data_IF_873264510436
#
_entry.id   IF_873264510436
#
_cell.length_a   1.000
_cell.length_b   1.000
_cell.length_c   1.000
_cell.angle_alpha   90.00
_cell.angle_beta   90.00
_cell.angle_gamma   90.00
#
_symmetry.space_group_name_H-M   'P 1'
#
loop_
_entity.id
_entity.type
_entity.pdbx_description
1 polymer ?
#
# COMPACT_ATOMS: atom_id res chain seq x y z
N UNK A 1 27.55 -36.42 56.05
CA UNK A 1 26.22 -36.96 56.53
C UNK A 1 25.19 -35.76 55.62
N UNK A 2 25.35 -35.11 55.38
CA UNK A 2 23.87 -34.30 54.69
C UNK A 2 23.98 -34.54 53.19
N UNK A 3 24.92 -34.70 52.28
CA UNK A 3 25.39 -34.48 50.69
C UNK A 3 24.70 -36.01 50.53
N UNK A 4 25.05 -37.16 51.04
CA UNK A 4 24.61 -38.65 51.10
C UNK A 4 22.99 -38.52 50.89
N UNK A 5 22.06 -37.63 51.65
CA UNK A 5 20.69 -37.75 51.96
C UNK A 5 19.93 -37.14 51.25
N UNK A 6 20.72 -35.73 49.98
CA UNK A 6 20.00 -35.43 49.06
C UNK A 6 20.84 -35.75 47.42
N UNK A 7 21.04 -36.56 47.57
CA UNK A 7 21.83 -37.60 46.39
C UNK A 7 20.70 -38.76 46.15
N UNK A 8 20.68 -38.98 47.28
CA UNK A 8 20.03 -40.29 47.16
C UNK A 8 18.21 -40.32 47.20
N UNK A 9 17.67 -38.76 47.45
CA UNK A 9 16.64 -38.45 46.98
C UNK A 9 16.58 -37.64 45.55
N UNK A 10 17.55 -37.26 45.15
CA UNK A 10 18.01 -36.83 43.56
C UNK A 10 17.85 -38.10 42.64
N UNK A 11 18.32 -39.54 43.11
CA UNK A 11 17.93 -40.49 42.28
C UNK A 11 16.97 -40.67 42.42
N UNK A 12 16.29 -41.38 43.34
CA UNK A 12 14.84 -41.35 43.91
C UNK A 12 13.50 -40.50 42.66
N UNK A 13 13.85 -38.98 42.66
CA UNK A 13 13.20 -38.39 41.95
C UNK A 13 13.63 -38.74 40.32
N UNK A 14 14.63 -38.77 39.60
CA UNK A 14 15.01 -39.20 38.76
C UNK A 14 14.43 -40.27 38.33
N UNK A 15 14.41 -41.75 39.13
CA UNK A 15 13.92 -42.79 38.44
C UNK A 15 12.76 -42.79 38.80
N UNK A 16 11.87 -41.95 39.49
CA UNK A 16 10.43 -41.78 39.25
C UNK A 16 9.79 -41.18 38.23
N UNK A 17 10.56 -40.16 37.66
CA UNK A 17 10.14 -39.70 36.16
C UNK A 17 10.35 -40.25 35.39
N UNK A 18 11.46 -41.25 34.84
CA UNK A 18 11.74 -42.37 34.51
C UNK A 18 10.54 -43.61 33.99
N UNK A 19 9.96 -43.79 35.11
CA UNK A 19 9.07 -44.61 35.49
C UNK A 19 7.76 -43.87 34.59
N UNK A 20 7.49 -42.51 34.63
CA UNK A 20 6.12 -42.00 34.43
C UNK A 20 5.81 -42.75 32.68
N UNK A 21 4.34 -43.05 32.63
CA UNK A 21 4.18 -43.59 31.13
C UNK A 21 4.67 -42.94 29.94
N UNK A 22 5.33 -42.98 28.75
CA UNK A 22 5.64 -42.45 28.07
C UNK A 22 6.43 -41.28 28.45
N UNK A 23 7.32 -41.57 29.46
CA UNK A 23 8.80 -40.80 29.67
C UNK A 23 9.53 -40.21 28.59
N UNK A 24 9.83 -41.15 28.16
CA UNK A 24 10.99 -41.17 26.96
C UNK A 24 9.97 -40.15 25.59
N UNK A 25 8.86 -39.77 25.75
CA UNK A 25 8.52 -38.48 25.02
C UNK A 25 8.37 -37.30 25.57
N UNK A 26 8.68 -37.00 26.72
CA UNK A 26 9.05 -35.50 27.09
C UNK A 26 10.53 -35.21 26.82
N UNK A 27 10.12 -33.89 26.74
CA UNK A 27 10.93 -33.13 25.85
C UNK A 27 12.60 -32.96 27.11
N UNK A 28 12.07 -33.25 28.41
CA UNK A 28 13.52 -33.31 29.23
C UNK A 28 14.13 -34.60 29.46
N UNK A 29 13.78 -35.50 28.82
CA UNK A 29 14.30 -36.94 29.02
C UNK A 29 15.50 -37.05 28.91
N UNK A 30 16.02 -36.14 28.01
CA UNK A 30 17.31 -36.26 27.74
C UNK A 30 18.35 -35.30 28.90
N UNK A 31 17.63 -34.79 29.38
CA UNK A 31 18.40 -33.46 30.35
C UNK A 31 18.53 -34.23 31.69
N UNK A 32 17.61 -35.08 32.23
CA UNK A 32 16.81 -36.33 33.12
C UNK A 32 18.17 -37.43 32.95
N UNK A 33 17.70 -38.23 31.92
CA UNK A 33 18.93 -38.73 31.74
C UNK A 33 20.21 -38.78 31.73
N UNK A 34 21.00 -37.36 31.66
CA UNK A 34 22.26 -37.08 31.68
C UNK A 34 22.42 -36.55 33.35
N UNK A 35 21.95 -36.21 34.01
CA UNK A 35 22.03 -35.77 35.15
C UNK A 35 21.91 -37.01 36.26
N UNK A 36 20.95 -38.26 35.81
CA UNK A 36 21.13 -39.73 36.52
C UNK A 36 22.41 -40.46 36.23
N UNK A 37 22.90 -40.10 35.23
CA UNK A 37 24.00 -41.11 34.81
C UNK A 37 25.49 -40.35 35.33
N UNK A 38 25.84 -39.00 35.14
CA UNK A 38 26.61 -38.32 35.73
C UNK A 38 26.37 -37.65 37.10
N UNK A 39 25.53 -37.55 37.02
CA UNK A 39 25.82 -36.81 38.91
C UNK A 39 25.10 -37.56 40.03
N UNK A 40 23.57 -38.31 39.46
CA UNK A 40 23.07 -39.01 40.76
C UNK A 40 23.62 -40.45 40.93
N UNK A 41 24.69 -40.65 39.90
CA UNK A 41 25.24 -42.17 40.36
C UNK A 41 24.38 -43.51 39.84
N UNK A 42 23.53 -43.15 39.01
CA UNK A 42 22.62 -43.94 38.74
C UNK A 42 23.02 -44.56 37.61
N UNK A 43 22.70 -46.20 37.25
CA UNK A 43 23.15 -47.30 36.63
C UNK A 43 22.54 -46.91 34.86
N UNK A 44 23.04 -47.36 33.74
CA UNK A 44 22.56 -46.68 32.43
C UNK A 44 21.79 -47.87 32.30
N UNK A 45 21.94 -48.94 32.83
CA UNK A 45 20.94 -50.31 32.29
C UNK A 45 19.69 -50.36 33.02
N UNK A 46 19.32 -49.63 34.31
CA UNK A 46 18.17 -49.28 34.89
C UNK A 46 17.61 -48.25 34.12
N UNK A 47 18.64 -46.93 34.04
CA UNK A 47 17.33 -46.37 32.84
C UNK A 47 17.01 -46.62 31.92
N UNK A 48 17.61 -47.86 31.19
CA UNK A 48 17.38 -47.92 29.46
C UNK A 48 16.58 -48.91 29.81
N UNK A 49 16.34 -50.20 30.73
CA UNK A 49 15.17 -51.33 31.60
C UNK A 49 13.79 -49.98 32.11
N UNK A 50 13.86 -49.28 33.10
CA UNK A 50 12.81 -47.93 33.36
C UNK A 50 12.06 -47.55 32.28
N UNK A 51 12.94 -46.89 31.33
CA UNK A 51 12.27 -46.40 30.03
C UNK A 51 11.69 -47.17 29.07
N UNK A 52 12.32 -48.41 28.92
CA UNK A 52 11.62 -49.68 28.18
C UNK A 52 10.15 -49.89 28.36
N UNK A 53 10.21 -50.01 29.99
CA UNK A 53 8.45 -50.71 30.44
C UNK A 53 7.80 -50.04 30.74
N UNK A 54 8.13 -48.16 30.94
CA UNK A 54 7.63 -47.46 30.66
C UNK A 54 6.97 -46.83 29.41
N UNK A 55 7.32 -47.14 28.61
CA UNK A 55 6.96 -46.43 27.51
C UNK A 55 5.42 -47.42 26.91
N UNK A 56 4.26 -46.75 26.41
CA UNK A 56 2.54 -47.60 26.83
C UNK A 56 2.52 -46.69 25.25
N UNK A 57 3.17 -45.84 24.59
CA UNK A 57 2.98 -45.48 22.92
C UNK A 57 1.68 -44.53 22.90
N UNK A 58 1.12 -44.35 23.92
CA UNK A 58 -0.09 -43.42 23.49
C UNK A 58 -0.10 -42.43 22.90
N UNK A 59 1.19 -41.26 22.24
CA UNK A 59 1.08 -40.29 20.96
C UNK A 59 0.49 -41.25 19.92
N UNK A 60 1.44 -42.23 19.66
CA UNK A 60 1.65 -43.21 18.75
C UNK A 60 0.10 -44.05 18.34
N UNK A 61 -0.07 -44.22 19.54
CA UNK A 61 -2.24 -44.63 19.47
C UNK A 61 -2.87 -43.81 19.19
N UNK A 62 -2.73 -43.06 19.47
CA UNK A 62 -4.11 -41.66 18.97
C UNK A 62 -3.33 -41.04 17.71
N UNK A 63 -2.51 -40.96 17.32
CA UNK A 63 -1.76 -40.60 15.97
C UNK A 63 -2.97 -42.03 15.03
N UNK A 64 -2.58 -42.99 15.48
CA UNK A 64 -3.02 -44.16 14.88
C UNK A 64 -4.40 -44.34 14.60
N UNK A 65 -5.30 -43.84 15.80
CA UNK A 65 -6.26 -43.95 15.66
C UNK A 65 -7.06 -42.58 15.19
N UNK A 66 -6.36 -41.69 14.54
CA UNK A 66 -6.86 -40.50 13.69
C UNK A 66 -6.59 -40.67 12.27
N UNK A 67 -5.64 -41.58 11.89
CA UNK A 67 -5.51 -41.91 10.92
C UNK A 67 -6.74 -42.92 10.39
N UNK A 68 -6.92 -43.63 11.07
CA UNK A 68 -8.27 -45.03 10.93
C UNK A 68 -9.51 -44.21 10.82
N UNK A 69 -9.93 -43.45 11.65
CA UNK A 69 -10.88 -42.34 11.45
C UNK A 69 -10.80 -41.76 10.32
N UNK A 70 -9.40 -41.07 9.83
CA UNK A 70 -9.61 -40.60 8.01
C UNK A 70 -9.98 -41.66 7.48
N UNK A 71 -9.97 -42.74 7.25
CA UNK A 71 -9.93 -43.79 6.26
C UNK A 71 -10.99 -44.71 6.58
N UNK A 72 -12.36 -44.32 7.67
CA UNK A 72 -13.30 -44.53 7.79
C UNK A 72 -14.30 -43.59 7.17
N UNK A 73 -14.01 -42.50 7.49
CA UNK A 73 -14.61 -40.97 6.89
C UNK A 73 -15.56 -41.54 5.40
N UNK A 74 -16.65 -41.93 5.24
CA UNK A 74 -17.02 -41.78 3.84
C UNK A 74 -16.95 -40.45 2.81
N UNK A 75 -15.96 -40.07 1.97
CA UNK A 75 -16.02 -39.20 1.06
C UNK A 75 -17.32 -38.94 0.18
N UNK A 76 -18.22 -39.42 0.58
CA UNK A 76 -19.21 -38.75 -0.32
C UNK A 76 -20.55 -38.33 1.39
N UNK A 77 -20.52 -38.16 2.41
CA UNK A 77 -21.21 -37.27 3.22
C UNK A 77 -20.31 -35.93 3.59
N UNK A 78 -19.86 -35.37 2.65
CA UNK A 78 -20.37 -33.90 2.60
C UNK A 78 -19.50 -33.00 1.49
N UNK A 79 -20.25 -32.87 0.45
CA UNK A 79 -19.67 -31.88 -0.70
C UNK A 79 -19.53 -30.79 -0.52
N UNK A 80 -18.77 -29.82 0.67
CA UNK A 80 -19.11 -28.48 1.34
C UNK A 80 -18.33 -27.87 2.07
N UNK A 81 -17.33 -28.87 2.80
CA UNK A 81 -16.47 -28.82 3.78
C UNK A 81 -14.81 -28.86 3.30
N UNK A 82 -14.32 -28.01 2.90
CA UNK A 82 -12.46 -28.82 3.33
C UNK A 82 -12.47 -28.81 4.75
N UNK A 83 -12.91 -30.63 4.99
CA UNK A 83 -12.33 -30.30 6.16
C UNK A 83 -10.91 -30.61 6.12
N UNK A 84 -10.43 -29.53 6.76
CA UNK A 84 -8.81 -29.98 6.88
C UNK A 84 -8.42 -30.90 8.00
N UNK A 85 -7.74 -31.97 7.63
CA UNK A 85 -7.41 -33.21 8.47
C UNK A 85 -6.92 -32.49 9.83
N UNK A 86 -8.16 -33.14 10.84
CA UNK A 86 -7.72 -32.70 12.45
C UNK A 86 -6.53 -33.50 13.04
N UNK A 87 -5.61 -33.26 12.62
CA UNK A 87 -4.22 -34.68 12.38
C UNK A 87 -3.37 -33.60 13.70
N UNK A 88 -3.02 -34.08 14.50
CA UNK A 88 -1.92 -33.74 15.73
C UNK A 88 -1.39 -32.43 15.55
N UNK A 89 -1.12 -31.89 14.18
CA UNK A 89 -0.48 -30.68 13.77
C UNK A 89 -1.82 -29.70 14.39
N UNK A 90 -2.93 -29.76 14.29
CA UNK A 90 -4.24 -29.05 14.29
C UNK A 90 -4.58 -28.93 15.50
N UNK A 91 -4.23 -29.73 16.49
CA UNK A 91 -4.84 -29.42 17.66
C UNK A 91 -3.49 -28.93 18.20
N UNK A 92 -1.77 -29.57 18.15
CA UNK A 92 -0.74 -29.01 18.27
C UNK A 92 -1.05 -26.84 18.34
N UNK A 93 -1.14 -26.78 17.29
CA UNK A 93 -1.56 -25.30 16.71
C UNK A 93 -2.31 -24.24 17.22
N UNK A 94 -3.38 -25.02 17.62
CA UNK A 94 -4.40 -24.77 18.60
C UNK A 94 -4.24 -24.16 20.55
N UNK A 95 -3.02 -24.99 20.59
CA UNK A 95 -2.87 -25.22 21.72
C UNK A 95 -1.64 -23.90 22.19
N UNK A 96 -0.85 -24.33 20.98
CA UNK A 96 0.85 -22.65 21.24
C UNK A 96 -0.33 -21.33 20.66
N UNK A 97 -1.76 -21.69 20.35
CA UNK A 97 -1.99 -20.60 20.20
C UNK A 97 -2.93 -19.73 21.29
N UNK A 98 -3.32 -20.64 21.89
CA UNK A 98 -3.81 -20.42 23.46
C UNK A 98 -2.75 -19.99 24.65
N UNK A 99 -1.93 -20.82 24.07
CA UNK A 99 -0.19 -20.64 25.55
C UNK A 99 1.08 -19.54 25.05
N UNK A 100 0.31 -19.12 24.03
CA UNK A 100 1.54 -18.39 23.25
C UNK A 100 2.01 -17.21 24.23
N UNK A 101 2.69 -16.96 24.53
CA UNK A 101 3.32 -15.67 25.32
C UNK A 101 4.42 -15.01 24.23
N UNK A 102 4.25 -13.80 24.22
CA UNK A 102 5.38 -13.10 23.03
C UNK A 102 6.75 -12.63 23.70
N UNK A 103 6.80 -12.10 25.17
CA UNK A 103 7.52 -11.99 25.71
C UNK A 103 8.67 -12.85 26.29
N UNK A 104 8.01 -14.48 26.81
CA UNK A 104 8.66 -15.25 26.75
C UNK A 104 9.84 -15.41 25.68
N UNK A 105 8.94 -15.74 24.50
CA UNK A 105 9.82 -16.00 23.27
C UNK A 105 10.66 -15.23 22.93
N UNK A 106 10.46 -13.84 22.58
CA UNK A 106 11.61 -12.87 22.47
C UNK A 106 12.38 -12.67 23.13
N UNK A 107 12.32 -13.00 24.94
CA UNK A 107 13.59 -13.50 25.61
C UNK A 107 14.59 -14.26 24.94
N UNK A 108 14.19 -15.45 24.51
CA UNK A 108 14.96 -16.49 24.11
C UNK A 108 15.58 -15.82 22.94
N UNK A 109 15.30 -15.14 22.17
CA UNK A 109 16.39 -14.55 21.12
C UNK A 109 17.02 -13.65 21.76
N UNK A 110 16.80 -12.55 22.70
CA UNK A 110 17.43 -12.28 23.41
C UNK A 110 19.25 -12.56 24.00
N UNK A 111 18.46 -13.67 24.67
CA UNK A 111 19.37 -14.57 25.66
C UNK A 111 20.48 -15.48 24.77
N UNK A 112 20.23 -15.90 23.02
CA UNK A 112 21.07 -16.51 22.63
C UNK A 112 21.39 -15.66 21.32
N UNK A 113 23.04 -15.87 21.22
CA UNK A 113 23.78 -15.35 20.23
C UNK A 113 23.22 -15.74 19.14
N UNK A 114 22.43 -16.93 18.67
CA UNK A 114 22.05 -17.58 17.51
C UNK A 114 20.77 -17.67 17.33
N UNK A 115 19.78 -17.84 16.39
CA UNK A 115 18.41 -18.38 15.96
C UNK A 115 18.54 -19.53 16.44
N UNK A 116 17.19 -20.14 16.96
CA UNK A 116 17.29 -21.22 17.13
C UNK A 116 17.00 -22.36 16.32
N UNK A 117 17.41 -23.14 16.41
CA UNK A 117 17.59 -24.55 15.12
C UNK A 117 15.99 -24.81 14.92
N UNK A 118 15.35 -24.78 15.67
CA UNK A 118 13.89 -24.78 15.28
C UNK A 118 13.07 -24.23 14.13
N UNK A 119 13.34 -22.98 14.50
CA UNK A 119 12.94 -21.90 13.60
C UNK A 119 12.79 -22.34 11.76
N UNK A 120 14.15 -22.89 11.57
CA UNK A 120 14.48 -23.20 10.69
C UNK A 120 13.66 -24.68 9.64
N UNK A 121 12.89 -25.11 10.93
CA UNK A 121 12.32 -26.52 10.80
C UNK A 121 10.96 -25.98 10.38
N UNK A 122 10.24 -24.78 11.24
CA UNK A 122 8.95 -24.40 11.15
C UNK A 122 8.59 -23.67 9.83
N UNK A 123 9.43 -22.43 9.48
CA UNK A 123 9.65 -22.11 8.29
C UNK A 123 9.65 -22.71 7.08
N UNK A 124 10.29 -24.47 7.07
CA UNK A 124 10.29 -24.67 5.94
C UNK A 124 8.80 -25.52 5.27
N UNK A 125 8.37 -25.91 7.08
CA UNK A 125 6.99 -26.43 6.93
C UNK A 125 5.74 -25.64 6.48
N UNK A 126 4.70 -26.18 5.52
CA UNK A 126 3.42 -25.08 5.60
C UNK A 126 2.49 -25.03 6.24
N UNK A 127 2.20 -25.65 7.40
CA UNK A 127 1.78 -25.72 8.31
C UNK A 127 1.94 -25.04 9.93
N UNK A 128 3.80 -24.73 9.99
CA UNK A 128 4.07 -23.82 10.46
C UNK A 128 4.47 -22.43 10.53
N UNK A 129 4.64 -22.20 9.25
CA UNK A 129 4.54 -21.03 8.23
C UNK A 129 3.18 -20.15 8.73
N UNK A 130 1.86 -21.07 8.18
CA UNK A 130 0.68 -20.02 8.60
C UNK A 130 0.30 -20.15 10.27
N UNK A 131 0.93 -20.89 11.31
CA UNK A 131 0.59 -20.89 12.05
C UNK A 131 1.61 -19.15 12.94
N UNK A 132 2.67 -18.93 12.29
CA UNK A 132 3.76 -18.00 12.27
C UNK A 132 2.69 -16.26 11.88
N UNK A 133 2.28 -17.03 10.43
CA UNK A 133 1.25 -15.86 10.19
C UNK A 133 -0.08 -15.53 10.90
N UNK A 134 -0.64 -16.12 11.42
CA UNK A 134 -1.61 -16.32 12.62
C UNK A 134 -1.18 -15.59 13.61
N UNK A 135 -0.51 -16.21 14.47
CA UNK A 135 0.21 -15.57 15.67
C UNK A 135 0.86 -13.93 15.22
N UNK A 136 1.68 -14.04 14.06
CA UNK A 136 2.14 -12.55 13.79
C UNK A 136 0.37 -11.27 13.29
N UNK A 137 -0.36 -11.43 12.62
CA UNK A 137 -1.54 -11.06 13.23
C UNK A 137 -2.34 -10.38 14.17
N UNK A 138 -1.93 -11.37 15.09
CA UNK A 138 -2.05 -11.24 16.63
C UNK A 138 -1.05 -10.32 17.54
N UNK A 139 -0.16 -11.10 17.80
CA UNK A 139 1.06 -10.51 18.35
C UNK A 139 2.36 -9.38 17.13
N UNK A 140 1.90 -8.40 16.71
CA UNK A 140 2.50 -7.55 15.79
C UNK A 140 4.06 -7.24 16.46
N UNK A 141 4.28 -7.09 17.95
CA UNK A 141 5.43 -6.19 18.14
C UNK A 141 6.41 -7.26 18.71
N UNK A 142 6.09 -8.71 18.49
CA UNK A 142 7.29 -9.83 18.64
C UNK A 142 8.33 -9.77 17.89
N UNK A 143 9.42 -9.44 18.20
CA UNK A 143 11.15 -9.83 17.54
C UNK A 143 10.80 -11.20 16.81
N UNK A 144 10.75 -12.22 17.68
CA UNK A 144 10.62 -13.43 17.14
C UNK A 144 9.91 -13.60 15.86
N UNK A 145 8.93 -13.71 15.95
CA UNK A 145 7.56 -13.63 14.77
C UNK A 145 7.89 -12.59 13.62
N UNK A 146 8.52 -11.44 13.92
CA UNK A 146 9.24 -10.31 13.13
C UNK A 146 10.37 -10.82 11.83
N UNK A 147 11.20 -11.78 13.10
CA UNK A 147 12.53 -12.09 12.25
C UNK A 147 11.68 -13.54 11.76
N UNK A 148 11.43 -14.21 12.20
CA UNK A 148 10.68 -15.35 11.18
C UNK A 148 9.65 -15.18 9.81
N UNK A 149 8.94 -14.38 9.83
CA UNK A 149 8.22 -13.47 8.79
C UNK A 149 9.18 -13.02 8.02
N UNK A 150 10.19 -12.72 8.40
CA UNK A 150 11.66 -11.77 7.22
C UNK A 150 12.50 -12.84 6.63
N UNK A 151 12.65 -14.13 7.39
CA UNK A 151 13.52 -15.80 7.20
C UNK A 151 12.81 -16.35 6.31
N UNK A 152 11.19 -16.29 6.23
CA UNK A 152 10.09 -16.67 5.22
C UNK A 152 10.11 -16.07 3.77
N UNK A 153 10.12 -14.85 3.95
CA UNK A 153 10.43 -13.97 2.96
C UNK A 153 11.86 -14.25 2.10
N UNK A 154 12.85 -14.21 2.84
CA UNK A 154 14.09 -14.50 2.68
C UNK A 154 14.77 -15.70 1.94
N UNK A 155 13.11 -16.83 2.24
CA UNK A 155 13.53 -18.22 1.45
C UNK A 155 12.77 -18.30 0.49
N UNK A 156 11.97 -17.40 -0.21
CA UNK A 156 11.48 -17.20 -0.99
C UNK A 156 9.58 -17.85 -1.44
N UNK A 157 9.03 -17.35 0.35
CA UNK A 157 7.54 -17.47 0.10
C UNK A 157 6.91 -16.75 0.25
N UNK A 158 7.31 -15.68 -1.06
CA UNK A 158 6.50 -14.52 -1.27
C UNK A 158 5.36 -14.16 -1.57
N UNK A 159 4.46 -15.17 -2.25
CA UNK A 159 3.53 -15.29 -2.84
C UNK A 159 2.47 -15.34 -1.60
N UNK A 160 3.14 -16.47 -0.74
CA UNK A 160 2.07 -16.90 0.33
C UNK A 160 2.59 -15.60 1.62
N UNK A 161 3.51 -14.87 2.01
CA UNK A 161 3.18 -13.93 2.68
C UNK A 161 2.39 -12.97 2.19
N UNK A 162 2.53 -12.48 0.88
CA UNK A 162 1.58 -11.11 0.64
C UNK A 162 0.11 -11.95 0.12
N UNK A 163 -0.17 -13.31 0.00
CA UNK A 163 -1.66 -13.17 0.23
C UNK A 163 -2.20 -13.42 1.45
N UNK A 164 -1.87 -13.83 2.43
CA UNK A 164 -1.93 -13.20 4.13
C UNK A 164 -2.75 -11.72 3.95
N UNK A 165 -2.61 -11.00 3.03
CA UNK A 165 -2.82 -9.62 3.17
C UNK A 165 -2.59 -8.46 4.29
N UNK A 166 -3.96 -7.79 4.57
CA UNK A 166 -3.36 -6.99 5.43
C UNK A 166 -2.67 -6.53 6.77
N UNK A 167 -3.35 -8.19 7.09
CA UNK A 167 -2.88 -8.76 8.69
C UNK A 167 -1.41 -8.46 8.93
N UNK A 168 -0.71 -8.44 8.15
CA UNK A 168 1.05 -8.85 8.32
C UNK A 168 1.61 -7.59 7.63
N UNK A 169 0.53 -6.17 7.16
CA UNK A 169 0.72 -5.05 6.40
C UNK A 169 1.45 -4.50 6.92
N UNK A 170 1.77 -4.69 8.67
CA UNK A 170 2.31 -3.92 9.50
C UNK A 170 3.54 -3.74 8.95
N UNK A 171 4.47 -5.14 8.21
CA UNK A 171 6.04 -5.10 8.68
C UNK A 171 6.42 -4.77 6.81
N UNK A 172 7.29 -3.95 7.19
CA UNK A 172 7.58 -2.78 6.31
C UNK A 172 8.21 -4.51 4.74
N UNK A 173 9.29 -5.23 5.36
CA UNK A 173 9.56 -5.98 4.05
C UNK A 173 8.24 -6.39 3.54
N UNK A 174 6.87 -7.21 4.29
CA UNK A 174 6.38 -7.64 3.40
C UNK A 174 4.98 -6.75 2.46
N UNK A 175 4.91 -5.32 3.08
CA UNK A 175 4.64 -4.51 2.29
C UNK A 175 5.10 -4.05 1.64
N UNK A 176 6.28 -3.69 1.49
CA UNK A 176 7.22 -3.41 0.00
C UNK A 176 6.99 -4.11 -1.09
N UNK A 177 7.14 -5.52 -0.63
CA UNK A 177 7.16 -6.59 -1.84
C UNK A 177 5.78 -6.59 -2.43
N UNK A 178 4.41 -6.44 -1.25
CA UNK A 178 3.39 -6.59 -1.88
C UNK A 178 2.97 -5.83 -3.00
N UNK A 179 3.37 -4.02 -2.49
CA UNK A 179 3.24 -2.66 -3.61
C UNK A 179 3.92 -3.62 -4.75
N UNK A 180 5.00 -3.46 -4.56
CA UNK A 180 6.15 -3.98 -5.99
C UNK A 180 5.87 -4.96 -6.97
N UNK A 181 4.77 -6.40 -6.26
CA UNK A 181 4.34 -7.05 -6.92
C UNK A 181 3.04 -6.61 -8.03
N UNK A 182 2.27 -5.88 -6.92
CA UNK A 182 1.02 -4.87 -7.73
C UNK A 182 1.85 -3.87 -8.66
N UNK A 183 3.13 -3.27 -7.85
CA UNK A 183 3.27 -2.19 -9.42
C UNK A 183 4.20 -2.82 -10.70
N UNK A 184 3.98 -3.96 -10.27
CA UNK A 184 4.95 -4.67 -11.88
C UNK A 184 3.72 -5.24 -12.29
N UNK A 185 2.83 -6.11 -12.01
CA UNK A 185 1.70 -6.07 -12.95
C UNK A 185 0.90 -4.69 -13.43
N UNK A 186 1.16 -3.76 -13.22
CA UNK A 186 0.53 -2.62 -14.02
C UNK A 186 1.47 -2.32 -15.15
N UNK A 187 2.66 -2.97 -15.43
CA UNK A 187 3.21 -2.98 -16.47
C UNK A 187 3.13 -3.82 -17.68
N UNK A 188 2.04 -3.49 -18.32
CA UNK A 188 1.83 -4.04 -19.75
C UNK A 188 0.10 -3.46 -19.28
N UNK A 189 -0.17 -4.05 -18.06
CA UNK A 189 -2.35 -4.20 -17.89
C UNK A 189 -3.07 -2.84 -18.67
N UNK A 190 -4.38 -3.88 -19.08
CA UNK A 190 -5.02 -3.05 -19.31
C UNK A 190 -5.52 -1.57 -18.85
N UNK A 191 -6.48 -1.06 -19.31
CA UNK A 191 -7.23 0.24 -18.75
C UNK A 191 -8.03 -0.61 -17.71
N UNK A 192 -8.49 -1.30 -17.35
CA UNK A 192 -9.79 -1.90 -16.60
C UNK A 192 -8.98 -3.13 -15.56
N UNK A 193 -7.91 -3.48 -15.74
CA UNK A 193 -6.62 -3.64 -14.74
C UNK A 193 -6.22 -2.89 -14.03
N UNK A 194 -5.48 -1.71 -15.04
CA UNK A 194 -4.93 -0.55 -13.85
C UNK A 194 -6.28 -0.03 -13.07
N UNK A 195 -7.28 -0.10 -13.85
CA UNK A 195 -8.00 0.43 -12.36
C UNK A 195 -8.22 -0.29 -11.39
N UNK A 196 -8.92 -1.52 -11.69
CA UNK A 196 -8.45 -2.47 -10.80
C UNK A 196 -7.84 -2.28 -9.30
N UNK A 197 -6.47 -2.59 -9.95
CA UNK A 197 -4.95 -2.42 -9.30
C UNK A 197 -4.69 -1.41 -8.36
N UNK A 198 -5.15 -0.19 -9.37
CA UNK A 198 -5.39 1.37 -8.33
C UNK A 198 -6.54 1.09 -6.83
N UNK A 199 -6.90 0.57 -7.46
CA UNK A 199 -8.27 0.66 -6.68
C UNK A 199 -7.83 -0.17 -5.45
N UNK A 200 -6.89 -1.39 -5.53
CA UNK A 200 -6.47 -2.23 -4.48
C UNK A 200 -5.47 -1.84 -3.94
N UNK A 201 -4.72 -1.07 -4.70
CA UNK A 201 -3.74 0.11 -4.20
C UNK A 201 -4.18 0.80 -3.11
N UNK A 202 -5.40 2.12 -3.62
CA UNK A 202 -5.67 2.69 -2.53
C UNK A 202 -6.59 2.05 -1.48
N UNK A 203 -6.92 1.74 -1.54
CA UNK A 203 -7.05 0.68 0.03
C UNK A 203 -6.39 -0.04 0.94
N UNK A 204 -4.91 -0.34 0.20
CA UNK A 204 -4.02 -1.02 1.18
C UNK A 204 -3.26 0.48 1.32
N UNK A 205 -2.73 1.24 0.71
CA UNK A 205 -1.76 2.35 0.88
C UNK A 205 -2.12 3.32 1.63
N UNK A 206 -2.86 3.82 1.59
CA UNK A 206 -3.62 4.87 1.79
C UNK A 206 -4.36 5.10 3.50
N UNK A 207 -4.25 4.25 4.08
CA UNK A 207 -4.19 3.66 5.52
C UNK A 207 -3.62 4.38 6.67
N UNK A 208 -2.13 4.31 6.17
CA UNK A 208 -1.18 4.71 7.07
C UNK A 208 -0.37 5.94 6.19
N UNK A 209 0.05 6.83 7.00
CA UNK A 209 1.11 8.31 6.87
C UNK A 209 2.09 7.48 6.05
N UNK A 210 3.03 6.33 6.89
CA UNK A 210 4.27 5.62 6.25
C UNK A 210 3.96 4.56 5.10
N UNK A 211 3.06 4.17 4.87
CA UNK A 211 2.71 3.44 4.00
C UNK A 211 2.61 4.20 2.61
N UNK A 212 1.61 5.65 3.06
CA UNK A 212 1.49 6.44 1.83
C UNK A 212 2.80 6.87 1.31
N UNK A 213 3.08 7.43 2.31
CA UNK A 213 4.87 7.88 1.77
C UNK A 213 5.95 6.73 1.10
N UNK A 214 6.09 6.10 1.24
CA UNK A 214 6.86 4.77 0.94
C UNK A 214 6.27 4.90 -0.14
N UNK A 215 4.63 4.36 -0.83
CA UNK A 215 4.47 4.02 -2.14
C UNK A 215 4.19 5.28 -3.12
N UNK A 216 4.37 6.98 -2.90
CA UNK A 216 4.36 7.72 -3.35
C UNK A 216 5.95 8.19 -3.63
N UNK A 217 6.93 7.68 -2.59
CA UNK A 217 8.32 7.28 -3.16
C UNK A 217 8.99 7.27 -4.22
N UNK A 218 8.27 5.22 -4.10
CA UNK A 218 8.47 4.30 -5.19
C UNK A 218 7.76 4.83 -6.41
N UNK A 219 6.62 5.56 -6.75
CA UNK A 219 6.10 5.77 -7.76
C UNK A 219 6.73 7.12 -8.66
N UNK A 220 7.25 7.73 -7.34
CA UNK A 220 7.69 9.21 -8.14
C UNK A 220 9.24 8.70 -8.73
N UNK A 221 9.66 7.85 -7.82
CA UNK A 221 11.17 6.81 -8.90
C UNK A 221 10.69 6.27 -9.66
N UNK A 222 9.61 5.57 -10.14
CA UNK A 222 9.61 4.78 -11.63
C UNK A 222 8.56 5.38 -12.58
N UNK A 223 7.85 6.96 -12.14
CA UNK A 223 7.67 7.73 -12.84
C UNK A 223 8.48 8.48 -14.30
N UNK A 224 9.78 7.81 -13.70
CA UNK A 224 10.83 8.77 -14.26
C UNK A 224 10.96 7.94 -15.75
N UNK A 225 10.78 6.53 -15.57
CA UNK A 225 11.05 5.55 -16.78
C UNK A 225 10.25 5.77 -18.03
N UNK A 226 11.24 5.42 -18.88
CA UNK A 226 10.97 5.62 -20.42
C UNK A 226 9.26 5.25 -20.87
N UNK A 227 8.08 4.56 -19.37
CA UNK A 227 6.98 3.76 -19.19
C UNK A 227 6.29 3.96 -18.17
N UNK A 228 7.32 5.26 -17.45
CA UNK A 228 6.45 5.68 -15.67
C UNK A 228 5.24 6.50 -15.99
N UNK A 229 4.94 6.61 -17.22
CA UNK A 229 3.42 7.75 -17.15
C UNK A 229 2.40 6.50 -16.54
N UNK A 230 2.03 5.02 -16.52
CA UNK A 230 1.51 4.39 -15.66
C UNK A 230 1.42 4.68 -14.30
N UNK A 231 2.66 4.76 -13.68
CA UNK A 231 3.16 5.01 -12.51
C UNK A 231 2.87 6.51 -12.08
N UNK A 232 3.01 7.52 -12.70
CA UNK A 232 2.63 8.82 -12.63
C UNK A 232 0.93 8.77 -12.28
N UNK A 233 0.38 8.56 -13.22
CA UNK A 233 -1.27 8.35 -13.14
C UNK A 233 -1.56 7.47 -12.07
N UNK A 234 -1.44 6.50 -11.40
CA UNK A 234 -1.46 5.81 -10.23
C UNK A 234 -1.55 6.87 -9.12
N UNK A 235 0.00 7.50 -8.58
CA UNK A 235 0.47 8.51 -8.00
C UNK A 235 -0.79 9.37 -7.95
N UNK A 236 -1.13 10.05 -8.63
CA UNK A 236 -1.90 10.99 -9.28
C UNK A 236 -3.30 10.52 -8.62
N UNK A 237 -3.72 9.52 -8.99
CA UNK A 237 -4.79 8.84 -8.58
C UNK A 237 -4.64 8.46 -6.66
N UNK A 238 -3.82 8.13 -6.47
CA UNK A 238 -4.05 8.09 -4.79
C UNK A 238 -3.46 8.94 -4.21
N UNK A 239 -3.19 10.15 -4.47
CA UNK A 239 -2.78 11.60 -3.83
C UNK A 239 -4.23 11.67 -3.40
N UNK A 240 -5.29 11.56 -4.88
CA UNK A 240 -6.65 12.22 -5.07
C UNK A 240 -7.24 11.53 -4.11
N UNK A 241 -6.84 10.48 -3.91
CA UNK A 241 -7.73 9.21 -2.42
C UNK A 241 -7.33 9.55 -1.27
N UNK A 242 -6.15 9.68 -1.34
CA UNK A 242 -5.31 10.15 0.10
C UNK A 242 -5.91 11.12 0.62
N UNK A 243 -6.26 12.36 -0.01
CA UNK A 243 -6.50 13.86 -0.10
C UNK A 243 -8.03 13.92 0.41
N UNK A 244 -9.00 12.67 0.13
CA UNK A 244 -10.49 12.51 0.66
C UNK A 244 -10.56 12.41 2.10
N UNK A 245 -9.28 11.05 2.46
CA UNK A 245 -9.29 10.72 3.94
C UNK A 245 -8.98 11.73 4.39
N UNK A 246 -7.34 12.55 4.72
CA UNK A 246 -6.66 12.92 4.99
C UNK A 246 -6.72 14.74 4.78
N UNK A 247 -7.21 15.23 3.99
CA UNK A 247 -7.67 16.47 3.63
C UNK A 247 -6.19 16.90 2.86
N UNK A 248 -6.17 18.23 3.60
CA UNK A 248 -5.08 19.28 2.49
C UNK A 248 -3.36 18.86 2.93
N UNK A 249 -3.60 17.97 3.80
CA UNK A 249 -2.02 17.32 4.36
C UNK A 249 -1.28 16.80 3.37
N UNK A 250 -1.94 16.11 2.36
CA UNK A 250 -1.67 15.02 1.47
C UNK A 250 -0.94 15.93 0.39
N UNK A 251 -1.17 16.86 0.09
CA UNK A 251 -1.03 17.93 -1.23
C UNK A 251 0.32 18.77 -0.34
N UNK A 252 0.39 18.71 0.93
CA UNK A 252 1.70 19.69 1.35
C UNK A 252 3.01 18.53 1.23
N UNK A 253 2.57 16.88 1.34
CA UNK A 253 3.87 16.28 1.20
C UNK A 253 4.50 15.96 0.08
N UNK A 254 3.44 16.61 -1.16
CA UNK A 254 3.93 16.67 -2.25
C UNK A 254 5.69 17.15 -3.12
N UNK A 255 6.18 18.45 -2.42
CA UNK A 255 7.09 18.67 -2.27
C UNK A 255 8.24 17.69 -1.93
N UNK A 256 8.13 16.66 -1.11
CA UNK A 256 9.06 15.86 -0.63
C UNK A 256 9.25 14.68 -1.40
N UNK A 257 8.15 14.16 -2.34
CA UNK A 257 8.91 13.17 -3.07
C UNK A 257 9.38 13.99 -4.69
N UNK A 258 9.52 14.79 -4.69
CA UNK A 258 10.68 15.47 -6.01
C UNK A 258 11.69 15.19 -5.19
N UNK A 259 12.61 14.32 -6.26
CA UNK A 259 14.32 13.92 -5.88
C UNK A 259 14.94 15.39 -6.37
N UNK A 260 15.53 16.00 -5.33
CA UNK A 260 16.70 17.05 -5.54
C UNK A 260 17.55 16.55 -6.86
N UNK A 261 17.36 16.44 -7.68
CA UNK A 261 18.69 16.61 -8.68
C UNK A 261 19.90 17.26 -8.05
N UNK A 262 20.85 16.81 -8.08
CA UNK A 262 22.07 18.01 -7.79
C UNK A 262 22.24 18.79 -8.08
N UNK A 263 21.66 18.99 -9.73
CA UNK A 263 21.89 20.27 -10.56
C UNK A 263 20.53 21.14 -10.72
N UNK A 264 19.62 20.76 -9.86
CA UNK A 264 18.41 21.68 -9.91
C UNK A 264 18.54 22.77 -9.35
N UNK A 265 17.82 24.07 -10.10
CA UNK A 265 17.73 25.46 -9.76
C UNK A 265 16.94 25.46 -9.01
N UNK A 266 17.25 26.52 -7.79
CA UNK A 266 16.27 26.77 -6.50
C UNK A 266 14.86 26.93 -7.11
N UNK A 267 14.61 27.36 -8.50
CA UNK A 267 13.16 27.48 -9.07
C UNK A 267 12.37 26.35 -8.75
N UNK A 268 12.61 25.14 -8.96
CA UNK A 268 12.10 23.78 -9.15
C UNK A 268 11.34 23.59 -8.27
N UNK A 269 12.18 23.91 -6.77
CA UNK A 269 11.50 23.82 -5.80
C UNK A 269 10.75 24.60 -5.14
N UNK A 270 10.55 25.82 -5.47
CA UNK A 270 9.38 26.73 -5.47
C UNK A 270 8.00 26.62 -5.71
N UNK A 271 8.78 26.54 -7.28
CA UNK A 271 7.55 25.79 -7.95
C UNK A 271 6.52 24.59 -7.39
N UNK A 272 7.06 23.35 -6.98
CA UNK A 272 6.60 22.17 -6.05
C UNK A 272 6.05 23.06 -4.87
N UNK A 273 6.12 23.56 -3.94
CA UNK A 273 5.40 24.05 -3.05
C UNK A 273 4.61 25.06 -3.42
N UNK A 274 4.65 25.75 -4.32
CA UNK A 274 3.34 26.87 -5.10
C UNK A 274 2.42 26.14 -5.67
N UNK A 275 2.58 24.59 -6.22
CA UNK A 275 1.66 23.76 -6.58
C UNK A 275 0.94 23.24 -5.35
N UNK A 276 1.63 22.82 -4.32
CA UNK A 276 0.69 22.04 -3.11
C UNK A 276 0.15 22.54 -2.48
N UNK A 277 0.30 24.45 -2.30
CA UNK A 277 -0.36 25.38 -2.13
C UNK A 277 -1.44 25.51 -2.91
N UNK A 278 -1.30 25.33 -4.01
CA UNK A 278 -2.82 25.48 -5.19
C UNK A 278 -3.86 24.42 -4.73
N UNK A 279 -2.83 22.74 -4.70
CA UNK A 279 -3.60 21.78 -4.22
C UNK A 279 -4.07 21.53 -2.79
N UNK A 280 -3.76 21.97 -2.16
CA UNK A 280 -4.14 22.21 -0.77
C UNK A 280 -5.33 23.10 -0.50
N UNK A 281 -5.93 24.12 -1.78
CA UNK A 281 -6.21 24.63 -1.81
C UNK A 281 -8.40 24.32 -1.17
N UNK A 282 -9.05 24.32 -0.43
CA UNK A 282 -9.96 23.30 -0.21
C UNK A 282 -11.32 23.65 -1.76
N UNK A 283 -11.68 23.19 -2.19
CA UNK A 283 -12.75 23.20 -3.42
C UNK A 283 -14.04 22.36 -3.10
N UNK A 284 -13.89 22.31 -1.99
CA UNK A 284 -15.38 21.12 -1.58
C UNK A 284 -16.24 21.68 -1.04
N UNK A 285 -17.63 21.83 -1.56
CA UNK A 285 -18.72 22.33 -1.14
C UNK A 285 -18.84 23.13 0.26
N UNK A 286 -18.16 22.18 1.64
CA UNK A 286 -18.48 22.82 2.82
C UNK A 286 -17.69 24.11 2.77
N UNK A 287 -16.48 24.16 1.72
CA UNK A 287 -15.74 25.39 2.63
C UNK A 287 -16.11 26.09 0.92
N UNK A 288 -16.34 27.50 0.68
CA UNK A 288 -16.64 28.10 -0.39
C UNK A 288 -14.70 28.63 -0.93
N UNK A 289 -13.86 27.68 -1.60
CA UNK A 289 -12.94 28.17 -1.44
C UNK A 289 -12.70 29.16 -2.43
N UNK A 290 -12.28 30.19 -2.11
CA UNK A 290 -11.75 31.18 -3.38
C UNK A 290 -10.56 30.90 -4.08
N UNK A 291 -10.62 31.41 -4.98
CA UNK A 291 -9.33 30.98 -6.37
C UNK A 291 -8.04 31.13 -5.45
N UNK A 292 -7.24 30.20 -5.27
CA UNK A 292 -5.31 30.58 -5.29
C UNK A 292 -4.70 31.67 -5.72
N UNK A 293 -5.49 32.97 -6.18
CA UNK A 293 -5.17 33.99 -7.29
C UNK A 293 -3.89 34.86 -6.85
N UNK A 294 -3.03 34.36 -5.55
CA UNK A 294 -1.61 35.08 -5.07
C UNK A 294 -0.78 33.62 -5.39
N UNK A 295 -1.19 32.47 -5.20
CA UNK A 295 -0.05 31.23 -5.65
C UNK A 295 0.16 31.26 -6.86
N UNK A 296 -0.85 31.38 -7.74
CA UNK A 296 -1.07 31.33 -9.18
C UNK A 296 -0.90 32.11 -9.87
N UNK A 297 -0.83 33.77 -9.39
CA UNK A 297 0.29 34.76 -9.79
C UNK A 297 1.89 34.59 -9.77
N UNK A 298 2.55 34.14 -8.41
CA UNK A 298 3.68 33.77 -8.26
C UNK A 298 3.94 32.42 -9.20
N UNK A 299 3.36 31.90 -9.56
CA UNK A 299 3.61 30.56 -10.28
C UNK A 299 3.98 31.27 -11.99
N UNK A 300 3.11 31.91 -11.96
CA UNK A 300 3.03 32.84 -13.86
C UNK A 300 4.39 33.16 -13.49
N UNK A 301 4.63 34.05 -12.93
CA UNK A 301 5.88 35.08 -12.50
C UNK A 301 6.99 34.19 -12.65
N UNK A 302 7.30 33.03 -11.85
CA UNK A 302 8.46 31.82 -12.34
C UNK A 302 8.25 31.52 -13.69
N UNK A 303 7.15 31.04 -14.12
CA UNK A 303 6.91 30.53 -15.97
C UNK A 303 7.30 31.97 -16.89
N UNK A 304 7.10 33.09 -16.21
CA UNK A 304 7.21 34.45 -17.29
C UNK A 304 9.01 34.72 -16.95
N UNK A 305 9.41 34.14 -16.42
CA UNK A 305 11.19 34.45 -16.45
C UNK A 305 11.43 33.78 -16.86
N UNK A 306 12.95 34.40 -17.49
CA UNK A 306 14.30 34.23 -18.32
C UNK A 306 14.54 32.82 -18.59
N UNK A 307 14.94 31.81 -17.32
CA UNK A 307 14.71 30.99 -17.09
C UNK A 307 13.86 29.83 -16.25
N UNK A 308 12.51 30.05 -17.20
CA UNK A 308 11.78 28.89 -16.57
C UNK A 308 11.89 27.26 -16.46
N UNK A 309 11.57 27.43 -14.94
CA UNK A 309 11.56 25.56 -14.20
C UNK A 309 10.96 25.10 -14.90
N UNK A 310 10.63 23.51 -14.45
CA UNK A 310 10.17 22.45 -15.39
C UNK A 310 8.82 22.81 -15.01
N UNK A 311 7.99 22.08 -16.33
CA UNK A 311 6.53 22.26 -16.54
C UNK A 311 5.94 20.71 -15.24
N UNK A 312 6.95 20.55 -15.20
CA UNK A 312 6.47 18.53 -14.40
C UNK A 312 5.40 18.60 -13.15
N UNK A 313 5.89 19.50 -12.34
CA UNK A 313 4.75 19.87 -11.19
C UNK A 313 3.75 20.90 -11.73
N UNK A 314 3.65 21.22 -12.75
CA UNK A 314 2.37 22.15 -12.73
C UNK A 314 1.36 21.81 -14.03
N UNK A 315 2.03 20.67 -14.74
CA UNK A 315 1.20 19.34 -14.90
C UNK A 315 0.29 18.37 -14.43
N UNK A 316 -0.20 18.52 -12.86
CA UNK A 316 -1.09 18.15 -12.18
C UNK A 316 -2.53 18.14 -12.46
N UNK A 317 -2.95 16.82 -12.92
CA UNK A 317 -4.48 16.68 -13.43
C UNK A 317 -5.60 18.34 -12.69
N UNK A 318 -5.41 18.56 -11.23
CA UNK A 318 -6.32 18.80 -10.06
C UNK A 318 -5.56 19.97 -10.23
N UNK A 319 -4.63 20.55 -10.86
CA UNK A 319 -3.72 22.50 -10.42
C UNK A 319 -4.87 22.61 -12.34
N UNK A 320 -4.92 21.50 -13.39
CA UNK A 320 -5.30 21.92 -14.87
C UNK A 320 -6.92 22.46 -14.39
N UNK A 321 -7.68 21.39 -13.26
CA UNK A 321 -9.33 21.71 -13.35
C UNK A 321 -9.23 22.61 -12.17
N UNK A 322 -8.35 23.65 -11.49
CA UNK A 322 -8.42 24.61 -10.70
C UNK A 322 -8.31 25.81 -11.77
N UNK A 323 -7.72 25.81 -12.24
CA UNK A 323 -7.52 26.55 -13.77
C UNK A 323 -8.38 26.46 -14.64
N UNK A 324 -9.06 25.27 -15.16
CA UNK A 324 -10.43 25.74 -15.69
C UNK A 324 -11.68 26.09 -15.51
N UNK A 325 -12.12 25.36 -14.13
CA UNK A 325 -12.90 26.15 -13.46
C UNK A 325 -13.08 27.46 -12.44
N UNK A 326 -11.89 27.83 -12.62
CA UNK A 326 -11.77 29.86 -12.58
C UNK A 326 -12.35 30.34 -13.82
N UNK A 327 -11.66 30.04 -14.88
CA UNK A 327 -11.99 30.41 -16.35
C UNK A 327 -13.36 30.01 -16.85
N UNK A 328 -13.79 29.23 -16.72
CA UNK A 328 -15.43 28.96 -17.66
C UNK A 328 -16.44 28.72 -16.18
N UNK A 329 -16.31 28.50 -15.01
CA UNK A 329 -17.72 28.68 -14.32
C UNK A 329 -18.34 30.17 -14.61
N UNK A 330 -19.44 30.09 -13.80
CA UNK A 330 -20.85 31.33 -13.68
C UNK A 330 -20.07 32.12 -13.28
N UNK A 331 -19.74 31.77 -12.22
CA UNK A 331 -18.85 33.20 -11.60
C UNK A 331 -17.21 33.36 -11.93
N UNK A 332 -17.18 33.26 -13.14
CA UNK A 332 -15.84 33.93 -13.87
C UNK A 332 -14.71 34.58 -12.63
N UNK A 333 -13.67 34.75 -13.11
CA UNK A 333 -13.22 35.90 -12.61
C UNK A 333 -13.01 37.38 -13.31
N UNK A 334 -13.68 38.02 -12.30
CA UNK A 334 -14.18 39.33 -12.95
C UNK A 334 -12.83 40.29 -13.76
N UNK A 335 -11.76 39.73 -12.74
CA UNK A 335 -10.57 40.67 -13.01
C UNK A 335 -9.54 40.55 -14.24
N UNK A 336 -9.52 41.40 -15.44
CA UNK A 336 -8.90 41.17 -16.74
C UNK A 336 -7.54 40.18 -16.84
N UNK A 337 -6.76 41.19 -15.42
CA UNK A 337 -5.44 40.78 -15.45
C UNK A 337 -4.78 39.38 -15.49
N UNK A 338 -6.31 39.51 -14.26
CA UNK A 338 -5.99 37.80 -13.58
C UNK A 338 -6.91 36.82 -14.45
N UNK A 339 -7.61 37.23 -15.34
CA UNK A 339 -7.09 36.00 -16.64
C UNK A 339 -6.97 35.86 -17.72
N UNK A 340 -5.93 36.78 -18.10
CA UNK A 340 -4.78 37.09 -18.80
C UNK A 340 -3.49 36.39 -18.00
N UNK A 341 -3.32 35.94 -16.88
CA UNK A 341 -2.23 35.49 -16.09
C UNK A 341 -2.82 34.12 -16.00
N UNK A 342 -3.62 33.68 -15.76
CA UNK A 342 -4.21 32.03 -16.16
C UNK A 342 -4.39 31.86 -17.37
N UNK A 343 -4.57 32.42 -18.13
CA UNK A 343 -4.49 31.71 -19.90
C UNK A 343 -2.96 31.59 -20.28
N UNK A 344 -2.17 32.76 -19.92
CA UNK A 344 -0.77 32.75 -20.33
C UNK A 344 0.04 31.28 -19.56
N UNK A 345 -0.69 30.89 -18.49
CA UNK A 345 0.02 30.07 -17.78
C UNK A 345 -0.43 28.77 -18.40
N UNK A 346 -1.79 28.60 -18.31
CA UNK A 346 -2.49 27.38 -19.04
C UNK A 346 -1.88 27.07 -20.24
N UNK A 347 -1.94 28.31 -20.65
CA UNK A 347 -1.33 27.75 -22.67
C UNK A 347 0.22 27.31 -22.27
N UNK A 348 0.75 27.80 -21.67
CA UNK A 348 2.46 27.20 -21.47
C UNK A 348 2.45 25.60 -20.73
N UNK A 349 1.42 25.00 -19.72
CA UNK A 349 1.36 24.12 -19.27
C UNK A 349 1.13 22.94 -20.10
N UNK A 350 0.07 23.37 -20.93
CA UNK A 350 -0.66 22.26 -21.78
C UNK A 350 0.17 22.30 -23.13
N UNK A 351 1.02 23.01 -23.43
CA UNK A 351 1.63 23.29 -25.12
C UNK A 351 3.41 23.27 -25.25
N UNK A 352 3.65 23.65 -23.73
CA UNK A 352 5.37 23.18 -23.94
C UNK A 352 5.92 22.04 -24.05
N UNK A 353 7.05 22.32 -24.98
CA UNK A 353 7.64 20.74 -24.90
C UNK A 353 8.46 21.06 -24.16
N UNK A 354 8.92 20.06 -23.01
CA UNK A 354 10.60 20.84 -22.29
C UNK A 354 10.88 18.71 -22.21
N UNK A 355 11.99 18.94 -23.25
CA UNK A 355 12.81 18.06 -23.24
C UNK A 355 14.13 18.20 -22.77
N UNK A 356 14.26 18.97 -21.65
CA UNK A 356 15.78 19.56 -21.17
C UNK A 356 15.91 18.13 -20.03
N UNK A 357 14.97 17.39 -19.70
CA UNK A 357 15.32 16.39 -18.95
C UNK A 357 16.01 14.96 -20.04
N UNK A 358 16.10 15.09 -21.26
CA UNK A 358 16.45 14.18 -22.56
C UNK A 358 18.08 14.66 -23.02
N UNK A 359 18.31 16.26 -22.55
CA UNK A 359 19.20 16.90 -22.87
C UNK A 359 18.97 17.73 -24.05
N UNK A 360 17.71 17.94 -24.44
CA UNK A 360 16.85 18.88 -25.40
C UNK A 360 16.29 20.01 -24.97
N UNK A 361 16.14 21.28 -25.99
CA UNK A 361 15.63 22.69 -25.25
C UNK A 361 14.31 22.84 -24.71
N UNK A 362 14.19 23.77 -24.72
CA UNK A 362 12.47 24.12 -24.12
C UNK A 362 11.60 24.87 -25.50
N UNK A 363 10.63 24.15 -25.82
CA UNK A 363 9.99 25.06 -26.89
C UNK A 363 8.38 25.26 -26.65
N UNK A 364 8.46 26.52 -26.97
CA UNK A 364 7.22 27.45 -26.47
C UNK A 364 6.24 28.07 -27.85
N UNK A 365 7.07 27.54 -28.80
CA UNK A 365 5.90 28.16 -30.63
C UNK A 365 4.59 28.14 -30.10
N UNK A 366 4.11 26.71 -29.71
CA UNK A 366 2.54 26.64 -30.20
C UNK A 366 2.00 27.32 -28.81
N UNK A 367 2.70 28.01 -27.67
CA UNK A 367 1.83 28.56 -26.05
C UNK A 367 1.13 29.66 -27.15
N UNK A 368 1.47 30.57 -28.01
CA UNK A 368 0.55 31.34 -28.38
C UNK A 368 -0.71 31.55 -29.63
N UNK A 369 -0.74 29.86 -29.57
CA UNK A 369 -1.62 29.56 -30.52
C UNK A 369 -2.77 28.80 -29.78
N UNK A 370 -2.60 28.20 -29.08
CA UNK A 370 -3.07 27.80 -27.79
C UNK A 370 -3.51 28.66 -26.54
N UNK A 371 -3.03 29.70 -26.70
CA UNK A 371 -3.75 30.69 -26.01
C UNK A 371 -5.06 31.53 -26.63
N UNK A 372 -4.94 31.44 -27.92
CA UNK A 372 -5.59 32.02 -28.68
C UNK A 372 -6.89 31.33 -28.95
N UNK A 373 -6.84 29.72 -28.90
CA UNK A 373 -7.57 29.24 -29.10
C UNK A 373 -8.83 29.24 -27.21
N UNK A 374 -8.06 29.24 -26.31
CA UNK A 374 -8.77 29.31 -25.45
C UNK A 374 -9.53 30.75 -25.09
N UNK A 375 -8.68 31.89 -25.75
CA UNK A 375 -9.66 33.62 -25.29
C UNK A 375 -11.00 32.82 -26.82
N UNK A 376 -10.65 32.50 -27.90
CA UNK A 376 -11.73 32.15 -28.57
C UNK A 376 -12.67 30.99 -27.90
N UNK A 377 -12.27 30.42 -27.11
CA UNK A 377 -13.48 29.64 -26.15
C UNK A 377 -14.21 29.98 -25.35
N UNK A 378 -13.61 31.34 -24.51
CA UNK A 378 -14.22 31.84 -23.46
C UNK A 378 -15.06 33.05 -24.01
N UNK A 379 -15.17 33.88 -25.14
CA UNK A 379 -15.68 34.37 -26.16
C UNK A 379 -16.95 33.40 -26.23
N UNK A 380 -16.44 32.14 -26.94
CA UNK A 380 -17.87 31.42 -26.90
C UNK A 380 -18.62 31.27 -26.07
N UNK A 381 -18.30 30.72 -25.19
CA UNK A 381 -18.28 30.28 -23.11
C UNK A 381 -19.78 31.43 -23.10
N UNK A 382 -18.86 32.75 -23.11
CA UNK A 382 -19.93 34.22 -22.87
C UNK A 382 -20.79 34.60 -23.64
N UNK A 383 -20.71 34.25 -25.24
CA UNK A 383 -21.81 34.52 -25.70
C UNK A 383 -22.83 33.29 -25.69
N UNK A 384 -23.32 31.76 -25.25
CA UNK A 384 -23.80 30.94 -25.30
C UNK A 384 -24.39 31.32 -23.70
N UNK A 385 -23.64 31.60 -22.72
CA UNK A 385 -24.56 31.94 -21.71
C UNK A 385 -25.26 33.03 -21.51
N UNK A 386 -25.32 33.95 -22.89
CA UNK A 386 -25.87 35.64 -23.31
C UNK A 386 -27.24 35.11 -24.54
N UNK A 387 -27.35 33.54 -24.13
CA UNK A 387 -28.41 32.97 -25.24
C UNK A 387 -28.77 32.90 -26.69
N UNK A 388 -27.36 33.34 -27.45
CA UNK A 388 -27.05 33.21 -28.63
C UNK A 388 -26.80 32.02 -29.70
N UNK A 389 -27.23 31.86 -30.33
CA UNK A 389 -27.08 30.00 -30.78
C UNK A 389 -25.64 30.43 -31.25
N UNK A 390 -24.97 28.83 -31.47
CA UNK A 390 -23.49 28.65 -31.32
C UNK A 390 -23.64 29.09 -33.00
N UNK A 391 -22.70 30.06 -33.53
CA UNK A 391 -21.88 30.04 -34.72
C UNK A 391 -21.14 28.62 -35.62
N UNK A 392 -21.27 29.03 -36.67
CA UNK A 392 -20.06 27.45 -37.40
C UNK A 392 -18.97 27.89 -36.70
N UNK A 393 -18.16 28.59 -37.00
CA UNK A 393 -16.90 28.73 -36.30
C UNK A 393 -16.65 28.54 -34.74
N UNK A 394 -17.66 28.47 -33.75
CA UNK A 394 -17.42 27.60 -32.77
C UNK A 394 -17.68 26.37 -32.87
N UNK A 395 -18.19 25.90 -33.84
CA UNK A 395 -18.08 23.85 -33.44
C UNK A 395 -15.96 23.45 -34.10
N UNK A 396 -15.87 24.37 -34.68
CA UNK A 396 -14.42 24.29 -35.18
C UNK A 396 -13.42 24.45 -33.96
N UNK A 397 -13.74 25.87 -33.19
CA UNK A 397 -12.96 26.35 -31.89
C UNK A 397 -13.42 25.12 -30.81
N UNK A 398 -14.47 24.13 -30.88
CA UNK A 398 -14.75 23.27 -29.88
C UNK A 398 -13.57 21.70 -30.00
N UNK A 399 -13.67 21.61 -31.86
CA UNK A 399 -13.05 20.54 -31.28
C UNK A 399 -11.56 20.75 -31.78
N UNK A 400 -10.70 21.63 -32.06
CA UNK A 400 -9.95 22.41 -32.12
C UNK A 400 -9.49 22.22 -30.29
N UNK A 401 -9.75 22.41 -29.46
CA UNK A 401 -9.77 22.65 -27.63
C UNK A 401 -9.93 20.91 -27.32
N UNK A 402 -10.44 19.99 -27.94
CA UNK A 402 -11.09 18.57 -27.91
C UNK A 402 -9.54 18.04 -27.94
N UNK A 403 -8.81 18.54 -29.34
CA UNK A 403 -7.47 18.02 -29.58
C UNK A 403 -6.32 18.75 -28.52
N UNK A 404 -6.12 19.79 -28.20
CA UNK A 404 -5.78 20.59 -26.86
C UNK A 404 -5.55 19.83 -25.98
N UNK A 405 -7.12 19.82 -24.96
CA UNK A 405 -6.88 18.91 -24.06
C UNK A 405 -7.11 17.86 -23.56
N UNK A 406 -7.31 16.93 -24.56
CA UNK A 406 -7.22 15.46 -24.66
C UNK A 406 -8.85 15.18 -23.62
N UNK A 407 -9.67 14.07 -24.33
CA UNK A 407 -10.82 13.41 -24.18
C UNK A 407 -11.63 13.62 -22.98
N UNK A 408 -11.03 13.68 -21.48
CA UNK A 408 -11.04 14.02 -20.44
C UNK A 408 -11.65 15.28 -20.10
N UNK A 409 -10.51 16.37 -20.32
CA UNK A 409 -10.41 17.98 -19.87
C UNK A 409 -11.75 18.79 -21.13
N UNK A 410 -11.00 18.21 -22.22
CA UNK A 410 -12.46 18.40 -23.34
C UNK A 410 -13.85 18.59 -22.91
N UNK A 411 -13.98 17.68 -22.01
CA UNK A 411 -15.80 17.02 -21.66
C UNK A 411 -16.18 18.32 -20.66
N UNK A 412 -15.65 19.04 -19.98
CA UNK A 412 -15.70 20.33 -19.16
C UNK A 412 -15.77 21.66 -20.25
N UNK A 413 -15.01 22.08 -21.03
CA UNK A 413 -15.53 22.59 -22.00
C UNK A 413 -16.78 22.76 -22.85
N UNK A 414 -17.10 21.22 -23.31
CA UNK A 414 -17.97 20.86 -24.32
C UNK A 414 -19.23 20.74 -23.45
N UNK A 415 -19.37 20.35 -22.24
CA UNK A 415 -20.79 19.99 -21.40
C UNK A 415 -21.24 21.41 -21.34
N UNK A 416 -19.80 22.53 -21.04
CA UNK A 416 -20.65 23.81 -20.52
C UNK A 416 -21.05 24.47 -21.74
N UNK A 417 -20.74 24.11 -22.99
CA UNK A 417 -21.03 24.75 -24.43
C UNK A 417 -22.02 24.15 -24.92
N UNK A 418 -22.55 22.82 -24.56
CA UNK A 418 -23.68 21.99 -25.17
C UNK A 418 -24.74 22.41 -24.55
N UNK A 419 -24.83 22.69 -22.86
CA UNK A 419 -26.01 22.82 -22.21
C UNK A 419 -25.14 23.77 -20.85
N UNK A 420 -25.72 24.86 -20.75
CA UNK A 420 -25.79 25.46 -19.41
C UNK A 420 -26.46 25.20 -18.02
N UNK A 421 -27.27 24.86 -18.31
CA UNK A 421 -27.84 24.31 -17.56
C UNK A 421 -27.70 22.68 -16.65
N UNK A 422 -26.70 22.00 -16.99
CA UNK A 422 -26.07 20.80 -17.19
C UNK A 422 -24.81 20.96 -16.19
N UNK A 423 -24.36 22.30 -16.44
CA UNK A 423 -23.56 22.81 -15.11
C UNK A 423 -23.03 22.55 -13.73
N UNK A 424 -24.45 22.55 -13.06
CA UNK A 424 -25.10 21.74 -12.14
C UNK A 424 -24.42 20.52 -11.51
N UNK A 425 -24.93 19.23 -12.13
CA UNK A 425 -24.45 17.85 -11.59
C UNK A 425 -22.70 17.70 -11.96
N UNK A 426 -22.34 18.59 -13.01
CA UNK A 426 -20.43 17.99 -13.01
C UNK A 426 -19.77 18.55 -12.09
N UNK A 427 -20.00 19.38 -11.44
CA UNK A 427 -19.69 19.59 -9.97
C UNK A 427 -19.94 19.04 -8.48
N UNK A 428 -21.32 18.12 -8.78
CA UNK A 428 -21.73 16.99 -8.42
C UNK A 428 -20.74 15.50 -8.63
N UNK A 429 -19.94 15.47 -7.21
CA UNK A 429 -19.74 13.97 -7.74
C UNK A 429 -20.82 13.29 -7.94
N UNK A 430 -20.54 12.18 -9.24
CA UNK A 430 -21.35 11.48 -8.86
C UNK A 430 -21.66 10.34 -7.52
N UNK A 431 -23.13 10.79 -6.77
CA UNK A 431 -23.77 9.67 -5.99
C UNK A 431 -23.43 8.38 -6.38
N UNK A 432 -22.59 7.65 -5.89
CA UNK A 432 -22.58 5.88 -6.03
C UNK A 432 -23.88 5.85 -5.59
N UNK A 433 -24.92 4.74 -6.16
CA UNK A 433 -25.95 4.37 -6.24
C UNK A 433 -25.59 2.98 -5.42
N UNK A 434 -25.82 3.78 -4.18
CA UNK A 434 -25.72 2.64 -2.93
C UNK A 434 -25.75 3.23 -1.59
N UNK A 435 -27.02 3.67 -1.11
CA UNK A 435 -27.61 3.23 0.29
C UNK A 435 -28.75 4.33 -0.03
N UNK A 436 -29.58 3.43 0.40
CA UNK A 436 -31.12 3.86 1.09
C UNK A 436 -31.25 3.38 2.27
N UNK A 437 -31.55 4.36 3.41
CA UNK A 437 -31.10 3.88 4.80
C UNK A 437 -33.09 4.00 4.92
N UNK A 438 -33.36 3.23 4.33
CA UNK A 438 -35.11 2.98 4.61
C UNK A 438 -35.77 1.79 3.97
N UNK A 439 -35.68 0.53 3.52
CA UNK A 439 -36.06 -0.41 3.66
C UNK A 439 -35.01 -1.38 4.34
#
# INVERSE_FOLDING_TARGET
>A
MGEETDKEKQLSTSELFLRMPDAVMEPDVLSVLRTYVREDGGKPKTAVEELSESFVGYAHMASLVCKWLQQSEDPSRTPGAEATPQDEAFFLKGVIQERFDPEKLDSVLRSKEHTPAWVGGLTSDRIGRQLIYDLSGVHRNSLMLNFAVQKILADGHDQEVASIGSNLAGYFGVYHRTVATRLKKAVGATVKELEALTSELKESVCQGEHTYVHAQHLLSHLSRTANGSIFRRISQDLESHAARLHEGAVWRLQPSFQQQSSMEEPNSQAVACIVAEILANPTEKKYQGSFPAAPVEQLANLYNSSNPPSFFPARHPKVLSILLKALFSAQAISNQKQRETIISILSKIVSAQDDRPSGGDLDLSRTQETAISINAALELCSEAVKGKSMSPAAQEAAEQLGGVFGLRLAHIPLVMITDPHLAKPFFDEPKSPLYDPSV
#
